data_IF_018759344811
#
_entry.id   IF_018759344811
#
_cell.length_a   1.000
_cell.length_b   1.000
_cell.length_c   1.000
_cell.angle_alpha   90.00
_cell.angle_beta   90.00
_cell.angle_gamma   90.00
#
_symmetry.space_group_name_H-M   'P 1'
#
loop_
_entity.id
_entity.type
_entity.pdbx_description
1 polymer ?
#
# COMPACT_ATOMS: atom_id res chain seq x y z
N UNK A 1 0.89 -20.91 -1.19
CA UNK A 1 1.50 -22.59 -0.21
C UNK A 1 0.44 -22.24 0.95
N UNK A 2 -0.20 -23.99 1.02
CA UNK A 2 -0.93 -24.48 2.44
C UNK A 2 -0.38 -23.79 3.49
N UNK A 3 -1.48 -23.77 4.54
CA UNK A 3 -1.07 -23.16 6.35
C UNK A 3 0.12 -24.29 6.46
N UNK A 4 0.02 -25.66 6.35
CA UNK A 4 1.21 -26.69 6.82
C UNK A 4 2.22 -26.75 6.38
N UNK A 5 2.13 -26.19 5.26
CA UNK A 5 3.73 -25.96 4.85
C UNK A 5 4.41 -24.51 4.91
N UNK A 6 3.27 -23.31 5.38
CA UNK A 6 4.01 -22.38 5.78
C UNK A 6 4.21 -22.78 7.23
N UNK A 7 4.15 -23.71 7.84
CA UNK A 7 4.42 -23.74 9.36
C UNK A 7 5.47 -25.01 8.96
N UNK A 8 5.74 -25.71 8.36
CA UNK A 8 6.52 -26.31 8.10
C UNK A 8 8.10 -25.52 7.50
N UNK A 9 7.84 -24.64 6.64
CA UNK A 9 8.77 -23.85 6.01
C UNK A 9 9.68 -22.95 7.52
N UNK A 10 8.53 -22.46 8.31
CA UNK A 10 9.21 -21.79 9.18
C UNK A 10 9.79 -22.30 9.89
N UNK A 11 9.82 -23.47 10.52
CA UNK A 11 10.26 -24.33 11.42
C UNK A 11 11.90 -24.50 11.02
N UNK A 12 11.77 -25.09 9.63
CA UNK A 12 13.16 -25.56 8.67
C UNK A 12 13.67 -24.29 8.71
N UNK A 13 13.28 -22.73 8.26
CA UNK A 13 14.26 -21.56 7.95
C UNK A 13 15.00 -21.64 9.44
N UNK A 14 13.99 -21.13 10.54
CA UNK A 14 14.82 -20.75 11.64
C UNK A 14 16.18 -22.16 12.56
N UNK A 15 15.17 -23.10 12.47
CA UNK A 15 16.68 -24.02 12.51
C UNK A 15 17.54 -23.74 11.60
N UNK A 16 17.47 -24.23 10.30
CA UNK A 16 18.67 -23.58 9.16
C UNK A 16 19.38 -22.16 9.78
N UNK A 17 18.81 -21.02 9.78
CA UNK A 17 19.52 -19.57 10.30
C UNK A 17 20.45 -20.10 11.52
N UNK A 18 19.60 -20.44 12.55
CA UNK A 18 20.47 -20.76 14.20
C UNK A 18 21.55 -21.59 13.87
N UNK A 19 21.02 -22.76 13.18
CA UNK A 19 22.25 -23.48 12.74
C UNK A 19 23.54 -23.48 11.92
N UNK A 20 23.39 -22.02 11.25
CA UNK A 20 24.68 -21.47 10.27
C UNK A 20 25.38 -20.32 11.51
N UNK A 21 24.56 -19.90 12.65
CA UNK A 21 24.89 -19.63 13.47
C UNK A 21 25.88 -19.82 14.57
N UNK A 22 25.30 -21.27 14.74
CA UNK A 22 25.70 -22.14 15.63
C UNK A 22 27.47 -22.37 15.21
N UNK A 23 27.49 -23.57 13.93
CA UNK A 23 28.75 -23.80 13.33
C UNK A 23 29.44 -22.28 12.79
N UNK A 24 29.05 -20.87 13.38
CA UNK A 24 29.71 -20.12 12.55
C UNK A 24 30.54 -19.40 13.96
N UNK A 25 30.13 -19.13 15.14
CA UNK A 25 30.17 -19.14 16.57
C UNK A 25 30.30 -19.46 16.96
N UNK A 26 30.14 -21.27 17.13
CA UNK A 26 30.79 -22.27 18.26
C UNK A 26 29.82 -22.16 19.58
N UNK A 27 28.87 -21.60 19.34
CA UNK A 27 27.84 -21.56 20.67
C UNK A 27 26.82 -22.31 20.86
N UNK A 28 26.31 -23.22 22.02
CA UNK A 28 25.21 -24.32 22.04
C UNK A 28 24.06 -23.52 22.29
N UNK A 29 23.37 -23.53 21.30
CA UNK A 29 21.77 -22.90 20.89
C UNK A 29 20.90 -23.44 20.24
N UNK A 30 20.39 -24.61 20.80
CA UNK A 30 19.17 -25.56 19.97
C UNK A 30 18.19 -25.10 20.24
N UNK A 31 17.49 -24.52 21.79
CA UNK A 31 16.29 -24.37 22.25
C UNK A 31 15.82 -22.34 21.93
N UNK A 32 16.90 -22.09 20.88
CA UNK A 32 15.94 -20.15 20.43
C UNK A 32 15.40 -20.48 19.02
N UNK A 33 16.09 -21.43 18.10
CA UNK A 33 15.22 -21.73 16.94
C UNK A 33 14.12 -22.13 17.06
N UNK A 34 13.30 -22.68 18.23
CA UNK A 34 12.02 -23.65 18.18
C UNK A 34 11.39 -22.13 18.75
N UNK A 35 11.88 -21.20 19.89
CA UNK A 35 11.16 -19.93 20.34
C UNK A 35 10.80 -18.98 19.34
N UNK A 36 11.83 -18.72 18.47
CA UNK A 36 11.08 -17.53 17.46
C UNK A 36 10.36 -18.61 16.65
N UNK A 37 10.81 -19.90 16.06
CA UNK A 37 9.39 -20.34 14.97
C UNK A 37 8.16 -20.51 16.07
N UNK A 38 7.73 -20.93 17.08
CA UNK A 38 6.56 -20.70 17.62
C UNK A 38 5.89 -19.55 18.08
N UNK A 39 6.87 -18.16 18.59
CA UNK A 39 6.45 -17.23 18.41
C UNK A 39 5.98 -16.65 16.58
N UNK A 40 6.52 -16.64 16.03
CA UNK A 40 6.30 -16.43 14.64
C UNK A 40 4.99 -17.14 14.10
N UNK A 41 5.10 -18.77 14.08
CA UNK A 41 3.68 -19.22 13.75
C UNK A 41 2.56 -18.80 14.46
N UNK A 42 2.64 -18.13 15.74
CA UNK A 42 1.65 -18.23 16.43
C UNK A 42 0.96 -17.21 16.42
N UNK A 43 1.88 -16.27 15.83
CA UNK A 43 1.49 -14.58 14.76
C UNK A 43 1.06 -14.87 13.82
N UNK A 44 1.00 -15.35 12.92
CA UNK A 44 0.71 -15.76 11.57
C UNK A 44 -0.45 -16.53 11.79
N UNK A 45 -0.92 -17.28 12.93
CA UNK A 45 -1.93 -17.84 13.44
C UNK A 45 -2.88 -17.08 13.86
N UNK A 46 -2.62 -16.38 14.37
CA UNK A 46 -3.52 -15.18 15.51
C UNK A 46 -4.03 -14.23 14.28
N UNK A 47 -3.16 -13.08 13.33
CA UNK A 47 -3.24 -12.22 12.70
C UNK A 47 -4.62 -12.43 11.94
N UNK A 48 -5.29 -10.98 11.84
CA UNK A 48 -6.61 -10.60 10.76
C UNK A 48 -5.85 -10.13 9.95
N UNK A 49 -5.09 -10.14 9.57
CA UNK A 49 -4.80 -9.38 7.99
C UNK A 49 -4.21 -10.54 6.71
N UNK A 50 -5.17 -10.09 5.91
CA UNK A 50 -5.07 -11.28 4.61
C UNK A 50 -3.87 -10.89 4.21
N UNK A 51 -3.84 -9.56 4.02
CA UNK A 51 -2.73 -8.68 2.63
C UNK A 51 -1.13 -9.50 3.92
N UNK A 52 -1.28 -9.81 4.91
CA UNK A 52 0.19 -10.77 5.55
C UNK A 52 0.32 -12.09 5.46
N UNK A 53 -0.93 -12.91 5.41
CA UNK A 53 -1.10 -14.06 5.36
C UNK A 53 -1.16 -14.34 3.11
N UNK A 54 -1.29 -13.58 2.46
CA UNK A 54 -1.25 -13.88 1.02
C UNK A 54 0.54 -13.64 0.69
N UNK A 55 0.73 -12.85 1.53
CA UNK A 55 2.59 -12.95 1.19
C UNK A 55 2.98 -13.99 1.97
N UNK A 56 2.57 -14.30 3.09
CA UNK A 56 3.26 -15.75 3.74
C UNK A 56 2.86 -16.67 2.74
N UNK A 57 1.95 -16.90 1.99
CA UNK A 57 2.06 -17.42 0.99
C UNK A 57 2.71 -17.98 -0.20
N UNK A 58 3.72 -17.43 -0.26
CA UNK A 58 5.01 -17.18 -1.19
C UNK A 58 5.73 -17.23 -0.35
N UNK A 59 6.96 -18.55 -1.08
CA UNK A 59 8.04 -19.34 0.00
C UNK A 59 9.11 -17.92 0.32
N UNK A 60 9.48 -16.91 -1.14
CA UNK A 60 10.17 -15.84 -1.05
C UNK A 60 9.94 -14.68 -0.40
N UNK A 61 8.51 -14.54 -0.40
CA UNK A 61 8.20 -13.23 1.15
C UNK A 61 8.43 -13.89 2.26
N UNK A 62 7.93 -14.97 2.71
CA UNK A 62 7.64 -16.21 4.00
C UNK A 62 9.12 -15.95 4.49
N UNK A 63 10.29 -15.95 3.20
CA UNK A 63 11.49 -15.74 3.74
C UNK A 63 12.26 -14.06 4.61
N UNK A 64 11.31 -13.67 3.59
CA UNK A 64 11.87 -12.16 3.97
C UNK A 64 10.86 -12.28 5.06
N UNK A 65 9.49 -12.03 5.35
CA UNK A 65 9.66 -12.10 6.78
C UNK A 65 10.01 -12.59 7.98
N UNK A 66 10.64 -14.24 7.87
CA UNK A 66 11.44 -14.74 9.05
C UNK A 66 12.71 -14.04 9.24
N UNK A 67 12.97 -13.44 8.05
CA UNK A 67 14.31 -12.48 8.13
C UNK A 67 14.13 -11.12 9.00
N UNK A 68 12.60 -10.59 8.46
CA UNK A 68 12.32 -9.26 9.44
C UNK A 68 11.97 -9.55 10.49
N UNK A 69 11.61 -10.99 11.06
CA UNK A 69 11.08 -10.80 12.42
C UNK A 69 12.18 -11.46 13.33
N UNK A 70 12.93 -12.03 12.95
CA UNK A 70 14.43 -12.90 13.56
C UNK A 70 15.38 -11.45 13.75
N UNK A 71 15.27 -10.29 12.48
CA UNK A 71 16.18 -8.95 12.75
C UNK A 71 15.65 -8.22 13.81
N UNK A 72 14.20 -8.12 14.22
CA UNK A 72 13.81 -7.58 15.21
C UNK A 72 14.18 -8.07 16.62
N UNK A 73 13.89 -6.80 17.53
CA UNK A 73 14.15 -7.34 19.26
C UNK A 73 13.50 -8.35 19.78
N UNK A 74 13.97 -9.21 20.88
CA UNK A 74 12.38 -10.18 21.15
C UNK A 74 11.28 -9.44 22.07
N UNK A 75 10.02 -9.97 21.49
CA UNK A 75 8.43 -9.84 21.69
C UNK A 75 8.22 -8.05 20.58
N UNK A 76 9.08 -7.94 19.80
CA UNK A 76 8.41 -6.70 18.44
C UNK A 76 7.11 -8.15 17.63
N UNK A 77 6.37 -7.04 17.74
CA UNK A 77 5.17 -8.08 16.78
C UNK A 77 5.26 -6.99 15.34
N UNK A 78 4.88 -8.14 14.40
CA UNK A 78 4.80 -7.61 13.04
C UNK A 78 3.91 -6.57 12.98
N UNK A 79 3.87 -5.46 11.95
CA UNK A 79 3.29 -4.60 11.99
C UNK A 79 1.92 -5.12 11.53
N UNK A 80 0.76 -4.17 11.77
CA UNK A 80 -0.53 -4.69 11.51
C UNK A 80 -1.30 -4.08 10.70
N UNK A 81 -1.21 -2.60 10.27
CA UNK A 81 -1.34 -2.09 9.14
C UNK A 81 -0.83 -2.23 7.84
N UNK A 82 -0.98 -2.51 7.16
CA UNK A 82 -0.90 -3.09 5.55
C UNK A 82 0.34 -2.21 4.52
N UNK A 83 0.45 -1.16 5.21
CA UNK A 83 1.58 -0.16 4.75
C UNK A 83 2.91 -0.26 5.08
N UNK A 84 2.88 -0.53 6.51
CA UNK A 84 3.90 -1.07 7.39
C UNK A 84 4.49 -2.10 7.09
N UNK A 85 3.51 -3.37 6.93
CA UNK A 85 3.82 -5.00 6.35
C UNK A 85 5.01 -4.73 5.07
N UNK A 86 4.32 -4.23 4.01
CA UNK A 86 4.71 -4.35 2.87
C UNK A 86 6.25 -2.81 3.07
N UNK A 87 6.07 -2.13 3.60
CA UNK A 87 6.99 -1.38 3.57
C UNK A 87 8.28 -2.24 4.63
N UNK A 88 8.16 -3.02 5.20
CA UNK A 88 8.82 -3.61 6.46
C UNK A 88 9.79 -4.99 5.29
N UNK A 89 8.90 -5.07 4.66
CA UNK A 89 9.07 -6.67 3.78
C UNK A 89 10.14 -5.87 2.23
N UNK A 90 9.92 -4.59 2.16
CA UNK A 90 10.96 -3.95 1.05
C UNK A 90 12.07 -3.81 1.55
N UNK A 91 11.47 -2.59 2.68
CA UNK A 91 13.45 -2.19 3.57
C UNK A 91 14.43 -3.70 4.10
N UNK A 92 13.42 -4.66 4.43
CA UNK A 92 14.09 -6.23 4.79
C UNK A 92 15.07 -6.80 3.24
N UNK A 93 14.18 -6.61 2.34
CA UNK A 93 15.12 -7.06 0.93
C UNK A 93 16.04 -5.64 0.84
N UNK A 94 15.97 -4.72 0.67
CA UNK A 94 16.88 -3.98 0.29
C UNK A 94 18.15 -3.15 1.45
N UNK A 95 18.04 -4.29 2.97
CA UNK A 95 18.63 -4.10 3.65
C UNK A 95 19.53 -5.22 3.69
N UNK A 96 18.99 -6.27 3.04
CA UNK A 96 19.95 -7.48 2.47
C UNK A 96 21.31 -7.48 1.27
N UNK A 97 20.31 -6.26 0.43
CA UNK A 97 21.48 -5.81 -0.41
C UNK A 97 22.35 -5.23 0.07
N UNK A 98 22.24 -4.10 0.60
CA UNK A 98 22.71 -3.49 0.94
C UNK A 98 24.32 -3.90 2.02
N UNK A 99 23.69 -5.05 3.22
CA UNK A 99 24.86 -5.85 3.33
C UNK A 99 25.78 -6.53 2.31
N UNK A 100 25.32 -6.68 1.00
CA UNK A 100 26.08 -7.82 0.38
C UNK A 100 26.61 -6.66 -0.64
N UNK A 101 26.06 -5.64 -1.06
CA UNK A 101 26.74 -4.49 -2.23
C UNK A 101 26.80 -3.45 -1.47
N UNK A 102 27.69 -2.61 -0.41
CA UNK A 102 27.21 -1.33 0.52
C UNK A 102 27.78 -0.46 -0.26
N UNK A 103 28.27 -0.23 -1.35
CA UNK A 103 28.36 0.68 -2.58
C UNK A 103 27.42 1.58 -3.36
N UNK A 104 25.79 0.09 -3.25
CA UNK A 104 24.86 0.92 -3.73
C UNK A 104 23.98 1.75 -3.15
N UNK A 105 23.51 2.64 -3.50
CA UNK A 105 23.06 3.54 -3.21
C UNK A 105 20.98 3.34 -3.21
N UNK A 106 20.71 2.68 -2.29
CA UNK A 106 19.71 2.23 -2.13
C UNK A 106 18.23 3.20 -2.45
N UNK A 107 18.79 4.81 -2.17
CA UNK A 107 17.74 5.28 -2.99
C UNK A 107 17.29 5.78 -4.18
N UNK A 108 18.68 5.47 -5.34
CA UNK A 108 18.47 5.24 -6.53
C UNK A 108 17.53 4.01 -6.75
N UNK A 109 18.15 2.40 -6.03
CA UNK A 109 17.35 1.54 -6.21
C UNK A 109 15.44 1.61 -6.07
N UNK A 110 15.24 2.10 -5.10
CA UNK A 110 13.83 2.50 -5.02
C UNK A 110 13.09 3.48 -5.85
N UNK A 111 14.18 4.70 -6.23
CA UNK A 111 13.45 5.17 -7.85
C UNK A 111 12.89 4.43 -8.99
N UNK A 112 14.42 3.28 -8.65
CA UNK A 112 14.13 2.66 -10.08
C UNK A 112 12.83 1.86 -10.28
N UNK A 113 12.68 1.03 -9.12
CA UNK A 113 11.74 -0.24 -8.92
C UNK A 113 10.45 0.85 -9.15
N UNK A 114 9.70 2.26 -8.76
CA UNK A 114 9.07 3.61 -8.26
C UNK A 114 8.73 3.26 -9.81
N UNK A 115 9.80 3.70 -10.96
CA UNK A 115 9.42 4.12 -12.31
C UNK A 115 9.49 2.88 -13.19
N UNK A 116 9.67 1.44 -12.80
CA UNK A 116 9.62 0.52 -13.29
C UNK A 116 8.24 0.22 -13.44
N UNK A 117 7.06 -0.30 -12.36
CA UNK A 117 5.84 -0.01 -12.10
C UNK A 117 5.35 0.65 -12.83
N UNK A 118 5.96 2.05 -13.43
CA UNK A 118 4.88 3.09 -14.14
C UNK A 118 4.88 2.50 -15.22
N UNK A 119 6.33 2.16 -15.95
CA UNK A 119 6.05 1.96 -17.36
C UNK A 119 5.25 0.40 -17.62
N UNK A 120 5.50 -0.45 -16.53
CA UNK A 120 4.33 -1.33 -16.71
C UNK A 120 2.35 -1.35 -16.07
N UNK A 121 2.45 0.08 -15.81
CA UNK A 121 1.28 0.18 -15.82
C UNK A 121 0.81 0.78 -17.06
N UNK A 122 1.30 1.25 -17.96
CA UNK A 122 1.46 2.08 -19.04
C UNK A 122 1.07 1.07 -20.34
N UNK A 123 1.21 -0.08 -19.91
CA UNK A 123 1.15 -0.88 -20.65
C UNK A 123 -0.09 -2.38 -20.30
N UNK A 124 -1.52 -2.25 -20.14
CA UNK A 124 -2.08 -2.90 -19.45
C UNK A 124 -2.15 -4.44 -19.53
N UNK A 125 -1.61 -4.63 -21.30
CA UNK A 125 -1.33 -5.95 -21.81
C UNK A 125 -0.48 -6.61 -21.27
N UNK A 126 0.79 -6.54 -21.15
CA UNK A 126 2.11 -6.68 -20.20
C UNK A 126 2.12 -6.25 -18.83
N UNK A 127 2.20 -7.29 -17.74
CA UNK A 127 2.68 -7.35 -16.37
C UNK A 127 3.76 -7.64 -16.18
N UNK A 128 4.53 -7.25 -17.22
CA UNK A 128 6.06 -7.36 -17.64
C UNK A 128 7.09 -6.15 -18.18
N UNK A 129 8.30 -6.28 -17.56
CA UNK A 129 8.85 -5.27 -18.62
C UNK A 129 10.18 -5.80 -19.16
N UNK A 130 10.73 -4.94 -20.38
CA UNK A 130 11.46 -5.64 -20.91
C UNK A 130 13.41 -5.04 -20.40
N UNK A 131 14.15 -6.17 -20.72
CA UNK A 131 15.51 -5.72 -20.04
C UNK A 131 15.96 -4.26 -20.85
N UNK A 132 15.54 -4.22 -21.94
CA UNK A 132 16.01 -2.69 -22.81
C UNK A 132 15.34 -1.13 -22.09
N UNK A 133 14.28 -1.61 -21.68
CA UNK A 133 13.37 -0.63 -20.84
C UNK A 133 14.05 0.08 -19.64
N UNK A 134 14.38 -1.51 -18.71
CA UNK A 134 15.16 -1.31 -17.17
C UNK A 134 16.07 -0.58 -17.82
N UNK A 135 16.92 -0.71 -18.47
CA UNK A 135 18.39 0.05 -19.01
C UNK A 135 17.90 1.33 -19.67
N UNK A 136 16.76 1.55 -19.95
CA UNK A 136 16.32 3.01 -20.60
C UNK A 136 15.85 3.68 -18.89
N UNK A 137 15.22 3.19 -18.00
CA UNK A 137 15.20 3.89 -16.59
C UNK A 137 16.26 4.06 -15.65
N UNK A 138 17.08 2.88 -15.45
CA UNK A 138 18.26 3.69 -14.84
C UNK A 138 19.38 4.69 -16.02
N UNK A 139 19.02 4.60 -16.68
CA UNK A 139 19.81 5.80 -17.87
C UNK A 139 19.17 7.24 -17.28
N UNK A 140 17.36 7.40 -17.41
CA UNK A 140 17.19 8.35 -16.71
C UNK A 140 17.37 8.68 -15.34
N UNK A 141 16.51 7.86 -14.54
CA UNK A 141 17.08 8.02 -12.85
C UNK A 141 18.59 8.16 -12.57
N UNK A 142 19.38 7.92 -13.73
CA UNK A 142 20.82 7.82 -12.72
C UNK A 142 21.49 9.67 -13.20
N UNK A 143 20.84 9.96 -14.48
CA UNK A 143 21.09 11.16 -15.29
C UNK A 143 20.47 12.43 -14.30
N UNK A 144 19.23 12.11 -13.96
CA UNK A 144 18.49 12.86 -12.96
C UNK A 144 19.58 13.65 -11.92
N UNK A 145 19.88 12.62 -11.23
CA UNK A 145 20.37 12.19 -9.93
C UNK A 145 22.06 12.78 -10.11
N UNK A 146 22.49 12.77 -11.40
CA UNK A 146 23.83 13.44 -11.21
C UNK A 146 24.30 14.94 -12.07
N UNK A 147 24.77 15.51 -11.18
CA UNK A 147 24.37 17.02 -11.87
C UNK A 147 25.55 17.25 -13.11
N UNK A 148 26.57 16.37 -13.40
CA UNK A 148 27.86 16.71 -14.33
C UNK A 148 28.56 15.55 -14.20
N UNK A 149 28.18 14.51 -15.70
CA UNK A 149 29.06 13.13 -16.04
C UNK A 149 29.91 13.51 -17.09
N UNK A 150 31.38 14.14 -16.59
CA UNK A 150 31.92 14.13 -18.40
C UNK A 150 32.28 13.17 -18.80
N UNK A 151 32.51 12.07 -18.21
CA UNK A 151 33.11 10.52 -18.29
C UNK A 151 31.98 9.80 -18.53
N UNK A 152 31.49 9.19 -19.88
CA UNK A 152 30.75 8.36 -20.48
C UNK A 152 30.76 6.84 -20.04
N UNK A 153 31.86 6.42 -20.25
CA UNK A 153 32.28 5.43 -20.18
C UNK A 153 32.08 4.81 -17.86
N UNK A 154 32.18 5.71 -17.43
CA UNK A 154 31.74 5.45 -15.77
C UNK A 154 30.25 5.94 -15.86
N UNK A 155 29.81 6.70 -16.78
CA UNK A 155 28.04 6.61 -16.54
C UNK A 155 27.76 5.27 -16.94
N UNK A 156 28.10 4.67 -18.53
CA UNK A 156 27.43 3.46 -19.14
C UNK A 156 28.16 2.12 -17.56
N UNK A 157 29.05 2.14 -16.98
CA UNK A 157 29.22 1.00 -16.44
C UNK A 157 28.39 1.06 -14.89
N UNK A 158 28.49 2.52 -14.25
CA UNK A 158 27.07 2.55 -13.35
C UNK A 158 25.51 2.45 -13.68
N UNK A 159 25.49 2.68 -14.42
CA UNK A 159 24.13 2.22 -15.57
C UNK A 159 23.92 0.58 -15.82
N UNK A 160 25.59 0.19 -16.55
CA UNK A 160 25.04 -1.36 -16.26
C UNK A 160 25.03 -2.57 -15.19
N UNK A 161 25.83 -1.95 -14.33
CA UNK A 161 25.63 -1.90 -12.51
C UNK A 161 25.01 -2.07 -11.98
N UNK A 162 23.68 -0.92 -12.02
CA UNK A 162 22.30 -0.48 -11.83
C UNK A 162 21.48 -1.43 -12.13
N UNK A 163 21.72 -1.81 -13.62
CA UNK A 163 20.62 -3.04 -14.36
C UNK A 163 20.91 -4.44 -13.79
N UNK A 164 22.47 -4.91 -13.32
CA UNK A 164 22.26 -6.24 -13.01
C UNK A 164 21.98 -6.15 -11.20
N UNK A 165 22.40 -4.85 -10.75
CA UNK A 165 21.77 -5.01 -9.29
C UNK A 165 20.15 -5.37 -9.19
N UNK A 166 19.58 -4.71 -10.09
CA UNK A 166 17.94 -4.56 -10.37
C UNK A 166 17.58 -6.06 -10.40
N UNK A 167 18.11 -6.48 -12.06
CA UNK A 167 17.42 -8.06 -12.30
C UNK A 167 17.94 -9.19 -11.41
N UNK A 168 19.22 -8.54 -10.63
CA UNK A 168 19.70 -10.32 -10.44
C UNK A 168 19.93 -10.38 -8.73
N UNK A 169 20.26 -9.05 -8.37
CA UNK A 169 20.22 -9.25 -6.46
C UNK A 169 19.76 -8.59 -5.47
N UNK A 170 18.21 -7.86 -6.02
CA UNK A 170 18.03 -7.20 -5.09
C UNK A 170 16.26 -8.03 -4.82
N UNK A 171 16.15 -9.05 -5.33
CA UNK A 171 15.47 -10.31 -4.96
C UNK A 171 13.92 -9.25 -5.58
N UNK A 172 13.53 -8.40 -5.67
CA UNK A 172 11.91 -7.54 -6.10
C UNK A 172 11.56 -7.88 -7.18
N UNK A 173 12.50 -7.95 -8.49
CA UNK A 173 12.08 -8.51 -10.09
C UNK A 173 12.36 -9.66 -10.28
N UNK A 174 11.85 -10.72 -11.10
CA UNK A 174 12.42 -11.74 -11.78
C UNK A 174 11.82 -12.37 -12.81
N UNK A 175 13.18 -12.81 -13.71
CA UNK A 175 12.68 -13.03 -14.67
C UNK A 175 11.77 -14.00 -15.19
N UNK A 176 10.67 -14.10 -16.16
CA UNK A 176 9.29 -14.48 -16.80
C UNK A 176 9.63 -15.56 -18.05
N UNK A 177 10.16 -14.47 -18.51
CA UNK A 177 10.52 -15.00 -20.03
C UNK A 177 12.32 -14.57 -20.34
N UNK A 178 12.39 -14.78 -22.22
CA UNK A 178 13.49 -13.92 -22.63
C UNK A 178 13.38 -12.60 -22.30
N UNK A 179 14.47 -12.01 -21.27
CA UNK A 179 14.62 -10.78 -21.19
C UNK A 179 13.59 -9.92 -20.82
N UNK A 180 12.63 -10.66 -20.37
CA UNK A 180 10.88 -9.98 -19.87
C UNK A 180 11.31 -10.47 -18.09
N UNK A 181 10.78 -8.95 -17.48
CA UNK A 181 11.15 -9.00 -16.28
C UNK A 181 9.54 -8.80 -15.35
N UNK A 182 8.90 -9.70 -14.12
CA UNK A 182 7.93 -8.93 -13.44
C UNK A 182 8.33 -8.88 -11.39
N UNK A 183 7.62 -8.17 -11.17
CA UNK A 183 7.45 -8.14 -9.80
C UNK A 183 7.81 -9.99 -9.49
N UNK A 184 7.96 -9.82 -8.28
CA UNK A 184 8.23 -11.60 -7.45
C UNK A 184 7.10 -11.67 -7.13
N UNK A 185 6.50 -10.71 -6.63
CA UNK A 185 5.18 -10.32 -5.90
C UNK A 185 4.52 -9.50 -6.48
N UNK A 186 2.90 -9.35 -6.07
CA UNK A 186 2.19 -7.92 -6.74
C UNK A 186 2.25 -6.79 -5.56
N UNK A 187 2.38 -7.30 -4.16
CA UNK A 187 2.70 -6.81 -3.16
C UNK A 187 3.99 -5.87 -3.10
N UNK A 188 4.90 -6.35 -3.89
CA UNK A 188 6.29 -4.96 -4.50
C UNK A 188 5.51 -3.92 -5.34
N UNK A 189 5.21 -4.69 -6.39
CA UNK A 189 4.46 -3.82 -7.71
C UNK A 189 3.69 -2.59 -6.86
N UNK A 190 2.84 -3.10 -6.09
CA UNK A 190 1.88 -2.50 -5.43
C UNK A 190 2.52 -1.07 -4.52
N UNK A 191 3.54 -1.78 -3.18
CA UNK A 191 4.40 -0.84 -3.02
C UNK A 191 4.78 0.28 -3.87
N UNK A 192 5.59 -0.26 -4.20
CA UNK A 192 6.05 0.72 -5.81
C UNK A 192 5.54 1.85 -5.95
N UNK A 193 4.48 1.26 -6.62
CA UNK A 193 3.26 2.45 -7.43
C UNK A 193 2.66 3.29 -6.11
N UNK A 194 2.37 2.67 -4.58
CA UNK A 194 2.14 3.53 -3.76
C UNK A 194 3.31 4.64 -3.59
N UNK A 195 4.46 4.45 -3.79
CA UNK A 195 5.37 5.43 -3.52
C UNK A 195 5.50 6.51 -4.76
N UNK A 196 5.13 5.44 -6.40
CA UNK A 196 4.94 6.78 -7.44
C UNK A 196 3.99 7.97 -7.39
N UNK A 197 3.08 7.54 -6.54
CA UNK A 197 1.59 8.22 -6.77
C UNK A 197 1.96 9.25 -5.38
N UNK A 198 3.01 9.15 -4.60
CA UNK A 198 3.24 10.35 -3.47
C UNK A 198 4.39 11.26 -3.35
N UNK A 199 5.39 10.61 -5.14
CA UNK A 199 6.49 11.25 -5.31
C UNK A 199 6.23 12.51 -5.90
N UNK A 200 7.00 14.05 -5.26
CA UNK A 200 6.77 15.02 -5.51
C UNK A 200 7.74 15.60 -5.94
N UNK A 201 8.95 14.94 -6.79
CA UNK A 201 9.56 15.22 -7.97
C UNK A 201 9.61 15.48 -9.13
N UNK A 202 9.14 16.79 -9.46
CA UNK A 202 8.58 16.74 -10.66
C UNK A 202 9.91 16.77 -11.67
N UNK A 203 10.75 15.64 -12.10
CA UNK A 203 11.50 16.10 -12.92
C UNK A 203 11.67 16.17 -14.62
N UNK A 204 9.91 16.05 -14.63
CA UNK A 204 9.56 16.28 -16.14
C UNK A 204 9.01 18.09 -15.94
N UNK A 205 9.40 18.55 -16.80
CA UNK A 205 9.32 19.94 -17.67
C UNK A 205 8.26 20.94 -16.78
N UNK A 206 8.41 21.16 -15.77
CA UNK A 206 8.00 22.59 -15.49
C UNK A 206 9.24 23.35 -15.12
N UNK A 207 9.82 23.71 -16.22
CA UNK A 207 10.99 24.45 -16.59
C UNK A 207 10.41 26.29 -16.28
N UNK A 208 9.17 26.43 -16.16
CA UNK A 208 8.45 27.97 -15.76
C UNK A 208 8.20 27.81 -14.44
N UNK A 209 8.43 27.73 -13.03
CA UNK A 209 8.31 28.34 -11.56
C UNK A 209 9.37 28.46 -11.27
N UNK A 210 9.75 29.62 -10.80
CA UNK A 210 10.55 30.31 -9.37
C UNK A 210 9.82 30.61 -8.59
N UNK A 211 9.98 29.44 -7.87
CA UNK A 211 9.97 29.43 -6.12
C UNK A 211 9.55 27.99 -5.65
N UNK A 212 9.98 28.13 -4.63
CA UNK A 212 9.95 26.36 -3.98
C UNK A 212 8.72 25.91 -4.03
N UNK A 213 8.67 24.31 -3.98
CA UNK A 213 7.10 23.80 -3.71
C UNK A 213 6.48 23.73 -2.72
N UNK A 214 5.51 24.69 -3.24
CA UNK A 214 4.22 25.38 -2.12
C UNK A 214 3.94 24.00 -1.56
N UNK A 215 3.28 23.95 -0.24
CA UNK A 215 2.90 22.96 0.63
C UNK A 215 1.32 22.67 -0.55
N UNK A 216 0.86 23.57 -0.88
CA UNK A 216 -0.63 23.21 -1.48
C UNK A 216 -0.14 22.78 -2.81
N UNK A 217 0.99 23.14 -3.52
CA UNK A 217 1.36 22.57 -5.24
C UNK A 217 1.30 20.78 -4.77
N UNK A 218 1.85 20.40 -3.20
CA UNK A 218 2.21 19.52 -3.08
C UNK A 218 1.11 18.50 -3.01
N UNK A 219 0.05 18.86 -1.94
CA UNK A 219 -1.06 18.66 -1.77
C UNK A 219 -1.94 18.27 -3.14
N UNK A 220 -2.01 19.04 -3.97
CA UNK A 220 -2.58 19.05 -5.25
C UNK A 220 -2.18 18.35 -6.06
N UNK A 221 -1.02 18.23 -6.20
CA UNK A 221 -0.59 17.26 -7.38
C UNK A 221 -0.31 15.33 -6.54
N UNK A 222 -0.40 15.44 -5.59
CA UNK A 222 -0.68 14.28 -4.81
C UNK A 222 -2.19 13.83 -5.14
N UNK A 223 -3.13 14.37 -4.79
CA UNK A 223 -4.86 14.51 -5.00
C UNK A 223 -4.78 14.61 -6.05
N UNK A 224 -4.63 14.95 -7.46
CA UNK A 224 -4.59 14.62 -8.81
C UNK A 224 -4.04 13.16 -8.91
N UNK A 225 -3.25 12.57 -8.76
CA UNK A 225 -2.70 12.00 -8.76
C UNK A 225 -3.70 10.79 -8.32
N UNK A 226 -4.00 10.44 -7.14
CA UNK A 226 -4.51 9.76 -6.51
C UNK A 226 -6.04 9.35 -7.19
N UNK A 227 -6.76 10.70 -8.10
CA UNK A 227 -7.99 11.17 -8.31
C UNK A 227 -8.22 10.64 -9.74
N UNK A 228 -6.83 10.84 -10.32
CA UNK A 228 -6.90 10.24 -12.15
C UNK A 228 -6.73 8.62 -12.11
N UNK A 229 -6.96 7.72 -10.74
CA UNK A 229 -6.43 6.35 -10.96
C UNK A 229 -7.28 5.75 -10.00
N UNK A 230 -8.29 6.85 -9.56
CA UNK A 230 -9.20 5.56 -8.31
C UNK A 230 -10.34 4.74 -9.16
N UNK A 231 -10.01 5.10 -10.59
CA UNK A 231 -11.65 4.13 -10.83
C UNK A 231 -11.05 2.72 -11.89
N UNK A 232 -9.46 2.74 -11.31
CA UNK A 232 -8.82 1.68 -11.76
C UNK A 232 -8.41 0.68 -10.79
N UNK A 233 -8.74 -0.38 -11.10
CA UNK A 233 -9.14 -1.71 -9.86
C UNK A 233 -7.44 -2.00 -9.58
N UNK A 234 -6.55 -2.05 -10.62
CA UNK A 234 -5.47 -2.02 -10.03
C UNK A 234 -4.53 -0.98 -9.28
N UNK A 235 -5.09 0.12 -9.12
CA UNK A 235 -4.93 0.96 -7.98
C UNK A 235 -5.31 1.31 -6.60
N UNK A 236 -6.55 0.43 -6.35
CA UNK A 236 -7.23 0.22 -5.12
C UNK A 236 -6.34 -0.45 -3.99
N UNK A 237 -5.17 -1.07 -4.26
CA UNK A 237 -4.59 -1.38 -2.98
C UNK A 237 -3.00 -0.20 -2.80
N UNK A 238 -2.42 0.29 -4.26
CA UNK A 238 -1.58 1.51 -3.91
C UNK A 238 -2.24 3.04 -3.47
N UNK A 239 -3.63 3.15 -3.85
CA UNK A 239 -4.26 3.63 -3.03
C UNK A 239 -4.71 3.75 -1.33
N UNK A 240 -4.90 2.66 -1.18
CA UNK A 240 -4.96 2.31 0.28
C UNK A 240 -3.43 2.49 0.77
N UNK A 241 -2.85 2.32 0.12
CA UNK A 241 -1.55 2.18 0.78
C UNK A 241 -0.58 3.46 0.95
N UNK A 242 -0.98 4.61 -0.38
CA UNK A 242 -0.45 5.91 0.04
C UNK A 242 -1.09 6.50 0.76
N UNK A 243 -2.92 6.46 1.54
CA UNK A 243 -3.20 6.79 2.00
C UNK A 243 -2.44 6.25 3.88
N UNK A 244 -2.46 5.00 4.01
CA UNK A 244 -1.79 4.64 4.84
C UNK A 244 -0.57 5.01 5.23
N UNK A 245 0.33 5.50 4.12
CA UNK A 245 1.56 6.85 4.08
C UNK A 245 1.30 7.77 4.76
N UNK A 246 0.37 8.88 4.00
CA UNK A 246 0.25 10.18 4.56
C UNK A 246 -0.60 9.89 5.64
N UNK A 247 -1.38 9.40 6.00
CA UNK A 247 -1.87 9.65 7.38
C UNK A 247 -0.88 9.19 8.67
N UNK A 248 0.37 8.31 8.10
CA UNK A 248 1.56 8.27 9.29
C UNK A 248 2.31 9.25 9.30
N UNK A 249 2.45 10.57 7.95
CA UNK A 249 3.90 10.99 8.39
C UNK A 249 3.82 12.20 7.68
N UNK A 250 2.61 12.52 7.24
CA UNK A 250 1.99 14.21 7.02
C UNK A 250 1.88 14.42 8.58
N UNK A 251 2.03 16.07 8.23
CA UNK A 251 0.68 16.67 9.30
C UNK A 251 -0.68 16.61 9.34
N UNK A 252 -1.30 16.19 10.33
CA UNK A 252 -2.62 16.23 10.25
C UNK A 252 -3.62 17.40 9.90
N UNK A 253 -2.84 18.95 9.39
CA UNK A 253 -3.34 19.72 8.77
C UNK A 253 -3.25 19.00 6.81
N UNK A 254 -2.30 18.85 7.11
CA UNK A 254 -2.14 18.42 5.15
C UNK A 254 -2.55 16.89 4.80
N UNK A 255 -2.91 16.37 5.57
CA UNK A 255 -3.55 15.38 5.35
C UNK A 255 -5.35 15.26 5.36
N UNK A 256 -5.87 16.75 6.48
CA UNK A 256 -6.95 16.96 6.35
C UNK A 256 -7.50 17.62 4.95
N UNK A 257 -6.45 18.31 4.38
CA UNK A 257 -6.40 19.25 3.41
C UNK A 257 -6.65 18.08 2.03
N UNK A 258 -5.76 17.28 2.16
CA UNK A 258 -5.75 16.21 0.71
C UNK A 258 -7.06 15.51 1.06
N UNK A 259 -7.67 14.60 2.27
CA UNK A 259 -9.02 14.47 2.24
C UNK A 259 -10.04 15.55 2.04
N UNK A 260 -10.23 16.79 2.29
CA UNK A 260 -11.00 17.47 1.56
C UNK A 260 -10.65 18.04 0.53
N UNK A 261 -9.72 18.33 -0.47
CA UNK A 261 -9.94 17.96 -1.66
C UNK A 261 -10.06 17.18 -2.73
N UNK A 262 -9.71 15.91 -1.99
CA UNK A 262 -10.54 14.44 -2.58
C UNK A 262 -11.44 14.47 -2.70
N UNK A 263 -12.69 14.45 -1.75
CA UNK A 263 -14.06 14.49 -2.06
C UNK A 263 -14.75 15.50 -2.56
N UNK A 264 -13.93 16.59 -2.75
CA UNK A 264 -14.53 17.91 -3.79
C UNK A 264 -14.63 17.69 -4.86
N UNK A 265 -13.38 17.08 -4.98
CA UNK A 265 -13.10 16.72 -6.61
C UNK A 265 -13.90 16.40 -7.46
N UNK A 266 -14.39 17.01 -8.80
CA UNK A 266 -15.10 16.23 -9.71
C UNK A 266 -14.66 15.07 -10.37
N UNK A 267 -15.54 14.10 -10.53
CA UNK A 267 -15.03 12.47 -11.46
C UNK A 267 -16.33 12.77 -12.08
N UNK A 268 -15.41 11.60 -13.24
CA UNK A 268 -17.31 11.23 -14.59
C UNK A 268 -17.76 10.07 -13.99
N UNK A 269 -17.66 9.95 -12.58
CA UNK A 269 -18.63 9.03 -11.69
C UNK A 269 -19.38 9.35 -10.80
N UNK A 270 -18.81 10.74 -10.42
CA UNK A 270 -20.02 11.60 -9.37
C UNK A 270 -20.98 11.86 -9.36
N UNK A 271 -21.40 11.51 -10.62
CA UNK A 271 -23.34 11.60 -10.56
C UNK A 271 -23.66 10.86 -10.35
N UNK A 272 -23.36 9.56 -10.06
CA UNK A 272 -24.03 8.08 -9.64
C UNK A 272 -23.24 8.09 -8.36
N UNK A 273 -21.74 8.12 -8.39
CA UNK A 273 -20.99 7.34 -6.96
C UNK A 273 -20.08 8.62 -6.38
N UNK A 274 -20.23 9.37 -5.91
CA UNK A 274 -19.32 10.20 -5.09
C UNK A 274 -17.49 9.47 -4.72
N UNK A 275 -16.92 9.36 -5.85
CA UNK A 275 -16.35 8.34 -5.75
C UNK A 275 -14.59 9.31 -4.75
N UNK A 276 -14.36 10.19 -4.81
CA UNK A 276 -13.15 11.14 -3.67
C UNK A 276 -13.87 10.35 -2.07
N UNK A 277 -15.39 9.95 -2.23
CA UNK A 277 -15.84 10.25 -0.48
C UNK A 277 -15.89 8.62 -0.30
N UNK A 278 -16.53 7.75 -1.46
CA UNK A 278 -16.21 6.41 -1.54
C UNK A 278 -15.10 5.53 -1.37
N UNK A 279 -14.10 6.05 -2.26
CA UNK A 279 -12.29 5.97 -1.84
C UNK A 279 -11.71 6.30 -0.52
N UNK A 280 -11.78 7.23 -0.10
CA UNK A 280 -11.84 7.85 1.11
C UNK A 280 -12.41 6.61 2.50
N UNK A 281 -13.42 6.47 2.19
CA UNK A 281 -14.19 5.57 3.34
C UNK A 281 -13.70 3.73 3.37
N UNK A 282 -13.90 3.62 1.69
CA UNK A 282 -12.77 1.93 1.74
C UNK A 282 -11.40 1.86 2.68
N UNK A 283 -10.60 3.02 2.23
CA UNK A 283 -9.35 2.87 2.74
C UNK A 283 -9.30 3.39 4.10
N UNK A 284 -9.84 3.16 5.06
CA UNK A 284 -10.38 3.45 6.64
C UNK A 284 -9.09 2.63 7.51
N UNK A 285 -9.59 1.39 6.74
CA UNK A 285 -8.71 0.46 7.55
C UNK A 285 -7.24 0.44 7.26
N UNK A 286 -6.93 0.93 6.70
CA UNK A 286 -5.74 1.48 6.55
C UNK A 286 -4.70 2.83 7.00
N UNK A 287 -5.63 3.46 7.63
CA UNK A 287 -5.33 4.62 7.90
C UNK A 287 -4.74 4.44 9.00
N UNK A 288 -3.54 4.86 9.76
CA UNK A 288 -2.63 5.50 10.95
C UNK A 288 -3.43 6.19 11.98
N UNK A 289 -3.62 7.42 11.21
CA UNK A 289 -4.17 8.49 11.98
C UNK A 289 -5.53 8.58 11.45
N UNK A 290 -6.54 9.45 11.48
CA UNK A 290 -7.91 9.29 11.43
C UNK A 290 -8.05 11.23 11.04
N UNK A 291 -8.67 11.27 9.69
CA UNK A 291 -8.87 13.02 9.51
C UNK A 291 -10.17 13.29 10.52
N UNK A 292 -10.38 14.53 10.54
CA UNK A 292 -11.43 15.63 11.38
C UNK A 292 -12.93 14.30 11.29
N UNK A 293 -13.46 14.09 11.97
CA UNK A 293 -15.21 13.73 11.96
C UNK A 293 -15.78 14.22 10.91
N UNK A 294 -15.37 15.68 10.76
CA UNK A 294 -16.43 16.67 9.84
C UNK A 294 -16.16 16.37 8.41
N UNK A 295 -14.76 15.51 8.38
CA UNK A 295 -14.34 15.13 6.64
C UNK A 295 -15.22 14.07 6.64
N UNK A 296 -15.05 13.25 7.80
CA UNK A 296 -15.54 11.82 7.55
C UNK A 296 -17.74 12.05 7.25
N UNK A 297 -17.97 12.55 8.57
CA UNK A 297 -19.52 13.06 8.31
C UNK A 297 -19.60 13.42 6.87
N UNK A 298 -18.78 14.48 6.46
CA UNK A 298 -19.18 14.76 4.86
C UNK A 298 -19.42 13.70 4.12
N UNK A 299 -18.04 13.15 3.94
CA UNK A 299 -17.79 11.83 3.06
C UNK A 299 -19.15 10.79 3.05
N UNK A 300 -19.34 10.66 4.68
CA UNK A 300 -20.51 9.69 4.57
C UNK A 300 -22.32 10.55 3.99
N UNK A 301 -22.70 11.55 4.18
CA UNK A 301 -23.34 12.11 3.78
C UNK A 301 -23.44 12.25 2.41
N UNK A 302 -22.65 12.40 1.46
CA UNK A 302 -22.27 12.46 -0.10
C UNK A 302 -23.00 10.96 -0.60
N UNK A 303 -22.60 9.93 0.61
CA UNK A 303 -22.77 8.19 -0.33
C UNK A 303 -24.07 8.06 -0.03
N UNK A 304 -25.02 9.03 1.18
CA UNK A 304 -25.86 8.05 1.53
C UNK A 304 -26.92 8.85 0.61
N UNK A 305 -26.64 10.37 0.16
CA UNK A 305 -27.40 11.46 -0.57
C UNK A 305 -27.25 10.65 -2.27
N UNK A 306 -26.35 10.08 -2.59
CA UNK A 306 -26.39 9.55 -3.41
C UNK A 306 -26.92 7.75 -4.11
N UNK A 307 -26.73 7.34 -2.81
CA UNK A 307 -27.48 6.48 -2.65
C UNK A 307 -29.12 6.39 -2.57
N UNK A 308 -29.18 7.60 -1.97
CA UNK A 308 -31.09 7.80 -2.09
C UNK A 308 -31.85 8.28 -3.28
N UNK A 309 -30.24 9.09 -4.15
CA UNK A 309 -30.78 9.42 -5.29
C UNK A 309 -30.73 9.04 -6.11
N UNK A 310 -30.42 7.78 -6.33
CA UNK A 310 -30.19 6.91 -7.47
C UNK A 310 -30.84 5.33 -6.83
N UNK A 311 -31.53 5.29 -5.88
CA UNK A 311 -31.85 3.90 -5.33
C UNK A 311 -30.71 2.93 -5.62
N UNK A 312 -30.03 2.81 -5.31
CA UNK A 312 -28.62 1.58 -4.62
C UNK A 312 -29.16 0.80 -4.36
N UNK A 313 -30.42 0.70 -3.12
CA UNK A 313 -30.90 -0.58 -2.47
C UNK A 313 -31.70 -1.51 -3.64
N UNK A 314 -32.10 -1.17 -5.02
CA UNK A 314 -32.43 -1.40 -5.92
C UNK A 314 -31.53 -2.02 -6.94
N UNK A 315 -30.78 -1.14 -7.30
CA UNK A 315 -30.10 -0.71 -8.48
C UNK A 315 -28.67 -1.24 -8.32
N UNK A 316 -28.12 -1.21 -6.87
CA UNK A 316 -26.78 -1.83 -6.55
C UNK A 316 -26.41 -2.02 -5.56
N UNK A 317 -27.36 -2.92 -4.54
CA UNK A 317 -27.45 -3.44 -3.48
C UNK A 317 -26.09 -3.67 -2.63
N UNK A 318 -25.43 -4.01 -3.24
CA UNK A 318 -23.85 -4.43 -2.90
C UNK A 318 -22.79 -2.93 -2.85
N UNK A 319 -23.32 -1.86 -3.18
CA UNK A 319 -22.73 -0.75 -3.15
C UNK A 319 -22.89 -0.06 -1.03
N UNK A 320 -24.47 -0.62 -0.69
CA UNK A 320 -25.03 0.08 0.30
C UNK A 320 -24.25 -1.48 1.34
N UNK A 321 -24.58 -2.17 1.27
CA UNK A 321 -23.97 -3.98 1.88
C UNK A 321 -22.18 -3.42 2.14
N UNK A 322 -21.41 -2.66 1.28
CA UNK A 322 -19.66 -2.30 1.43
C UNK A 322 -20.00 -1.32 2.73
N UNK A 323 -20.65 0.01 2.09
CA UNK A 323 -20.89 1.01 3.46
C UNK A 323 -21.02 0.64 4.12
N UNK A 324 -21.91 -0.22 4.86
CA UNK A 324 -22.70 -0.55 5.98
C UNK A 324 -21.52 -1.34 6.62
N UNK A 325 -20.75 -2.23 5.57
CA UNK A 325 -19.36 -3.32 6.52
C UNK A 325 -18.42 -2.44 6.66
N UNK A 326 -18.08 -1.24 6.38
CA UNK A 326 -17.22 -0.51 6.55
C UNK A 326 -17.67 0.41 7.93
N UNK A 327 -18.94 0.76 8.08
CA UNK A 327 -19.28 1.51 8.87
C UNK A 327 -18.99 0.71 10.40
N UNK A 328 -19.46 -1.13 10.08
CA UNK A 328 -19.44 -1.22 11.87
C UNK A 328 -17.87 -1.55 11.69
N UNK A 329 -16.90 -0.71 10.85
CA UNK A 329 -15.33 -1.18 11.65
C UNK A 329 -15.09 0.67 11.82
N UNK A 330 -16.25 1.59 11.98
CA UNK A 330 -15.82 2.48 12.61
C UNK A 330 -16.29 3.02 14.02
N UNK A 331 -15.59 3.79 14.82
CA UNK A 331 -15.67 3.53 16.31
C UNK A 331 -17.10 4.06 16.64
N UNK A 332 -17.98 3.57 17.40
CA UNK A 332 -19.45 3.88 17.59
C UNK A 332 -19.64 5.21 17.96
N UNK A 333 -18.97 6.19 18.57
CA UNK A 333 -19.30 7.35 18.97
C UNK A 333 -18.96 8.31 17.34
N UNK A 334 -18.41 8.13 16.71
CA UNK A 334 -18.63 8.66 15.20
C UNK A 334 -19.59 7.87 14.53
N UNK A 335 -19.76 7.16 14.77
CA UNK A 335 -21.56 6.25 13.70
C UNK A 335 -22.37 6.69 14.50
N UNK A 336 -22.54 7.16 16.06
CA UNK A 336 -23.46 8.00 16.64
C UNK A 336 -23.59 9.68 16.27
N UNK A 337 -22.54 9.86 16.32
CA UNK A 337 -22.52 11.27 15.86
C UNK A 337 -22.84 11.73 14.55
N UNK A 338 -22.41 10.62 13.76
CA UNK A 338 -22.90 10.81 12.28
C UNK A 338 -24.65 10.41 12.20
N UNK A 339 -24.75 9.95 12.93
CA UNK A 339 -26.52 9.60 12.66
C UNK A 339 -27.06 10.89 13.84
N UNK A 340 -26.66 10.97 14.95
CA UNK A 340 -27.46 12.33 15.18
C UNK A 340 -27.41 13.53 14.61
N UNK A 341 -26.52 14.14 13.49
CA UNK A 341 -26.15 14.98 13.26
C UNK A 341 -27.17 14.71 11.72
N UNK A 342 -27.80 13.65 10.99
CA UNK A 342 -27.86 13.39 9.84
C UNK A 342 -29.27 13.75 10.34
N UNK A 343 -29.86 13.06 11.38
CA UNK A 343 -31.06 12.92 11.84
C UNK A 343 -31.53 14.84 12.15
N UNK A 344 -30.75 15.36 12.54
CA UNK A 344 -31.03 16.69 13.04
C UNK A 344 -31.37 17.76 11.84
N UNK A 345 -30.82 17.10 10.60
CA UNK A 345 -30.85 17.43 9.48
C UNK A 345 -31.93 17.29 8.51
N UNK A 346 -32.89 16.27 8.83
CA UNK A 346 -34.12 15.31 8.49
C UNK A 346 -34.78 16.21 7.12
N UNK A 347 -35.33 17.34 7.58
CA UNK A 347 -35.97 18.42 6.98
C UNK A 347 -35.46 18.91 5.49
N UNK A 348 -33.96 18.56 5.66
CA UNK A 348 -33.27 18.83 4.28
C UNK A 348 -33.05 17.22 3.39
N UNK A 349 -34.10 16.65 3.61
CA UNK A 349 -33.13 14.84 3.23
C UNK A 349 -34.79 14.59 2.28
N UNK A 350 -34.45 14.07 1.07
CA UNK A 350 -35.60 13.36 0.79
C UNK A 350 -36.00 11.90 0.91
N UNK A 351 -37.18 11.57 0.79
CA UNK A 351 -37.84 10.01 1.04
C UNK A 351 -36.88 9.38 0.95
N UNK A 352 -36.23 9.19 -0.18
CA UNK A 352 -34.91 8.21 -0.91
C UNK A 352 -33.88 7.48 0.15
N UNK A 353 -33.07 9.20 0.30
CA UNK A 353 -32.19 9.35 0.88
C UNK A 353 -32.75 8.73 2.24
N UNK A 354 -33.26 9.12 3.25
CA UNK A 354 -33.83 8.58 4.32
C UNK A 354 -34.01 7.16 4.24
N UNK A 355 -34.73 6.81 3.38
CA UNK A 355 -34.85 4.88 3.28
C UNK A 355 -33.60 4.33 3.21
N UNK A 356 -32.59 4.61 2.26
CA UNK A 356 -31.00 4.16 2.32
C UNK A 356 -30.15 4.65 3.97
N UNK A 357 -30.96 5.37 4.89
CA UNK A 357 -30.20 5.65 5.45
C UNK A 357 -30.50 4.61 6.42
N UNK A 358 -32.23 4.32 6.99
CA UNK A 358 -32.66 3.52 7.63
C UNK A 358 -32.04 1.64 7.14
N UNK A 359 -32.28 1.83 6.21
CA UNK A 359 -31.71 0.36 5.25
C UNK A 359 -29.92 -0.13 6.22
N UNK A 360 -29.24 1.17 6.08
CA UNK A 360 -27.72 1.00 6.43
C UNK A 360 -27.74 1.23 7.74
N UNK A 361 -28.50 1.41 8.09
CA UNK A 361 -28.66 0.90 10.12
C UNK A 361 -28.86 -0.34 10.27
N UNK A 362 -30.13 -0.68 9.53
CA UNK A 362 -30.89 -1.83 9.82
C UNK A 362 -29.79 -3.30 9.74
N UNK A 363 -29.12 -2.83 8.54
CA UNK A 363 -27.89 -3.85 8.25
C UNK A 363 -28.07 -5.35 8.45
N UNK A 364 -28.56 -6.48 7.74
CA UNK A 364 -28.77 -7.12 7.79
C UNK A 364 -28.26 -8.13 9.35
N UNK A 365 -29.24 -8.72 10.05
CA UNK A 365 -28.67 -9.66 11.31
C UNK A 365 -28.61 -10.73 9.99
N UNK A 366 -27.45 -12.08 10.97
CA UNK A 366 -26.91 -12.61 10.39
C UNK A 366 -25.70 -12.77 9.01
N UNK A 367 -24.84 -12.49 9.18
CA UNK A 367 -23.89 -13.78 9.79
C UNK A 367 -23.03 -13.89 11.25
N UNK A 368 -22.56 -15.51 11.99
CA UNK A 368 -21.99 -15.11 12.68
C UNK A 368 -22.51 -14.85 14.73
N UNK A 369 -23.77 -15.20 14.47
CA UNK A 369 -23.90 -16.09 15.90
C UNK A 369 -22.99 -17.47 15.69
N UNK A 370 -21.65 -17.43 15.81
CA UNK A 370 -21.19 -18.10 16.34
C UNK A 370 -19.23 -17.79 16.34
N UNK A 371 -19.26 -16.42 17.67
CA UNK A 371 -17.96 -16.75 18.58
C UNK A 371 -18.35 -16.70 20.01
N UNK A 372 -19.02 -17.82 20.20
CA UNK A 372 -18.64 -18.12 21.72
C UNK A 372 -16.94 -18.44 22.11
#
# INVERSE_FOLDING_TARGET
>A
MDKKSMIDFVDCWFSRVHQSMIDTLNIPLTSQAEKHSEALKKELGTTKSMSLLEMASNSGLLSTICTMYFSQTDGSRLPTRRFFQYESIVKTALNSLHRKLPTIDISQVIRILANITSCVYQNPASSFINHDEIKEICVQTIKTSTTKTDDIHHFERQVSEMVRVICDHVGILTLRSKSLYGFLHQAFQEYFTCLKLLETDTSEKQKFVVDGFSREKKIQLVTQRLCHHMSDQRFRVPIALAFGKISSSWSLGDFEDLCYELIQTQHEYDSFLPLGAYVLINCVDDFVNYPSNDILLDAFNRLITAAGQHEWLIVCPFLLDQITNTLRKFRKDIVSLWVAEFLSQTSSHNIQTITAFCQLLEGKPHEFENIQ
#
